data_IF_687612140667
#
_entry.id   IF_687612140667
#
_cell.length_a   1.000
_cell.length_b   1.000
_cell.length_c   1.000
_cell.angle_alpha   90.00
_cell.angle_beta   90.00
_cell.angle_gamma   90.00
#
_symmetry.space_group_name_H-M   'P 1'
#
loop_
_entity.id
_entity.type
_entity.pdbx_description
1 polymer ?
#
# COMPACT_ATOMS: atom_id res chain seq x y z
N UNK A 1 29.87 40.66 -59.30
CA UNK A 1 28.82 40.30 -58.77
C UNK A 1 28.86 39.21 -57.71
N UNK A 2 28.65 39.66 -56.39
CA UNK A 2 28.81 38.65 -55.37
C UNK A 2 27.34 38.19 -54.64
N UNK A 3 27.06 37.12 -55.09
CA UNK A 3 25.10 36.51 -54.20
C UNK A 3 25.91 36.34 -52.81
N UNK A 4 25.11 37.24 -51.80
CA UNK A 4 24.86 36.71 -50.71
C UNK A 4 23.84 35.80 -50.51
N UNK A 5 24.14 34.29 -50.47
CA UNK A 5 23.31 33.53 -49.18
C UNK A 5 22.94 33.62 -48.38
N UNK A 6 21.48 34.12 -47.92
CA UNK A 6 20.93 34.22 -46.89
C UNK A 6 20.83 32.84 -45.96
N UNK A 7 21.46 32.60 -45.33
CA UNK A 7 21.10 31.22 -44.63
C UNK A 7 20.35 31.77 -43.26
N UNK A 8 18.81 31.32 -43.73
CA UNK A 8 18.13 31.70 -42.46
C UNK A 8 18.53 30.16 -41.83
N UNK A 9 19.05 30.70 -40.58
CA UNK A 9 18.71 29.62 -39.11
C UNK A 9 17.44 29.57 -38.63
N UNK A 10 16.91 28.31 -38.50
CA UNK A 10 15.47 28.23 -38.34
C UNK A 10 15.80 27.63 -36.95
N UNK A 11 15.97 28.45 -35.83
CA UNK A 11 15.75 27.81 -34.29
C UNK A 11 14.74 27.27 -34.20
N UNK A 12 14.56 25.84 -34.50
CA UNK A 12 13.13 25.07 -33.67
C UNK A 12 13.29 24.62 -32.22
N UNK A 13 13.02 25.88 -31.57
CA UNK A 13 12.52 25.70 -30.05
C UNK A 13 11.69 24.49 -29.97
N UNK A 14 12.13 22.99 -29.91
CA UNK A 14 11.63 22.12 -28.92
C UNK A 14 11.41 22.53 -27.47
N UNK A 15 10.06 23.20 -26.94
CA UNK A 15 10.01 23.25 -25.68
C UNK A 15 9.46 21.23 -25.54
N UNK A 16 10.27 20.59 -24.85
CA UNK A 16 10.14 19.65 -24.22
C UNK A 16 9.38 19.90 -22.75
N UNK A 17 7.93 19.98 -22.63
CA UNK A 17 7.16 19.62 -21.99
C UNK A 17 7.32 18.61 -20.91
N UNK A 18 8.33 18.77 -19.79
CA UNK A 18 8.40 17.75 -19.14
C UNK A 18 7.50 17.45 -18.04
N UNK A 19 6.25 16.57 -18.47
CA UNK A 19 5.63 16.43 -17.70
C UNK A 19 5.72 15.73 -16.53
N UNK A 20 5.99 16.37 -15.34
CA UNK A 20 5.99 15.11 -13.94
C UNK A 20 6.01 13.56 -14.40
N UNK A 21 6.77 12.73 -14.14
CA UNK A 21 5.87 11.73 -14.26
C UNK A 21 5.47 11.44 -12.74
N UNK A 22 4.30 10.25 -13.32
CA UNK A 22 3.56 9.99 -11.61
C UNK A 22 4.93 8.95 -11.41
N UNK A 23 4.60 9.29 -9.92
CA UNK A 23 5.86 8.37 -8.81
C UNK A 23 4.88 7.33 -8.66
N UNK A 24 5.93 5.97 -8.78
CA UNK A 24 5.49 4.72 -8.52
C UNK A 24 6.35 3.94 -7.38
N UNK A 25 5.68 2.93 -7.37
CA UNK A 25 6.22 2.55 -6.42
C UNK A 25 7.58 1.01 -7.01
N UNK A 26 8.56 1.01 -6.61
CA UNK A 26 9.36 0.03 -6.63
C UNK A 26 8.98 -1.09 -5.37
N UNK A 27 8.75 -2.39 -6.60
CA UNK A 27 8.35 -3.58 -5.65
C UNK A 27 10.07 -4.04 -4.93
N UNK A 28 9.82 -4.78 -4.22
CA UNK A 28 11.13 -5.17 -3.14
C UNK A 28 11.78 -6.14 -4.27
N UNK A 29 13.17 -6.40 -3.88
CA UNK A 29 13.38 -7.61 -4.54
C UNK A 29 13.19 -9.20 -3.32
N UNK A 30 13.47 -9.93 -4.12
CA UNK A 30 13.46 -11.46 -3.79
C UNK A 30 13.88 -11.46 -1.48
N UNK A 31 14.91 -11.38 -1.58
CA UNK A 31 15.12 -10.92 -0.27
C UNK A 31 14.58 -10.23 0.56
N UNK A 32 14.05 -8.77 0.19
CA UNK A 32 13.54 -8.30 1.11
C UNK A 32 11.67 -8.36 0.87
N UNK A 33 11.58 -8.68 2.52
CA UNK A 33 10.15 -8.98 2.92
C UNK A 33 9.66 -8.59 4.22
N UNK A 34 8.57 -8.64 4.47
CA UNK A 34 7.79 -8.21 5.76
C UNK A 34 7.42 -6.54 6.04
N UNK A 35 7.27 -5.91 4.27
CA UNK A 35 7.52 -4.43 4.65
C UNK A 35 5.93 -3.87 5.24
N UNK A 36 5.77 -3.62 6.38
CA UNK A 36 4.97 -3.03 6.91
C UNK A 36 5.24 -2.18 7.37
N UNK A 37 4.04 -1.08 7.10
CA UNK A 37 3.74 0.37 8.26
C UNK A 37 2.87 0.01 9.65
N UNK A 38 3.67 0.68 10.87
CA UNK A 38 3.52 -0.15 12.29
C UNK A 38 2.90 1.28 12.69
N UNK A 39 1.92 1.50 13.76
CA UNK A 39 1.77 2.04 14.24
C UNK A 39 1.10 1.65 16.28
N UNK A 40 1.31 2.06 16.70
CA UNK A 40 0.98 1.33 18.52
C UNK A 40 1.18 0.30 17.97
N UNK A 41 2.30 -0.60 17.50
CA UNK A 41 2.48 -1.81 17.77
C UNK A 41 1.44 -2.80 16.71
N UNK A 42 0.47 -2.16 15.78
CA UNK A 42 -0.09 -2.87 14.86
C UNK A 42 0.40 -2.42 13.57
N UNK A 43 0.32 -3.09 12.37
CA UNK A 43 0.47 -3.21 11.24
C UNK A 43 -0.67 -2.20 10.71
N UNK A 44 -0.47 -0.87 10.06
CA UNK A 44 -1.18 -0.01 9.43
C UNK A 44 -1.59 -0.10 8.29
N UNK A 45 -2.67 0.16 7.51
CA UNK A 45 -3.11 1.25 6.64
C UNK A 45 -2.27 2.36 6.20
N UNK A 46 -1.14 2.63 5.15
CA UNK A 46 -0.50 3.71 5.69
C UNK A 46 -0.96 5.01 4.90
N UNK A 47 -1.97 5.20 6.54
CA UNK A 47 -2.27 6.42 6.31
C UNK A 47 -2.21 7.64 8.01
N UNK A 48 -1.43 8.18 8.06
CA UNK A 48 -1.01 8.74 8.87
C UNK A 48 -1.45 10.04 9.40
N UNK A 49 -1.53 10.85 10.54
CA UNK A 49 -1.84 12.14 10.82
C UNK A 49 -0.61 12.75 11.03
N UNK A 50 -0.60 14.07 10.29
CA UNK A 50 0.94 14.90 10.49
C UNK A 50 1.49 15.21 12.60
N UNK A 51 2.22 14.50 12.23
CA UNK A 51 3.01 14.85 13.98
C UNK A 51 2.81 13.48 15.25
N UNK A 52 1.73 12.54 14.14
CA UNK A 52 1.65 11.35 15.44
C UNK A 52 3.09 10.69 14.43
N UNK A 53 3.63 9.91 15.39
CA UNK A 53 4.92 8.76 15.33
C UNK A 53 4.36 7.27 14.07
N UNK A 54 4.60 7.00 13.26
CA UNK A 54 4.62 5.58 12.89
C UNK A 54 6.07 5.04 12.66
N UNK A 55 5.97 3.50 12.20
CA UNK A 55 7.08 3.31 11.92
C UNK A 55 7.34 2.44 10.77
N UNK A 56 8.27 2.16 9.80
CA UNK A 56 8.09 1.58 8.71
C UNK A 56 9.51 0.41 9.07
N UNK A 57 9.05 -0.85 8.84
CA UNK A 57 9.76 -1.71 8.92
C UNK A 57 9.83 -2.75 8.09
N UNK A 58 10.95 -3.91 8.14
CA UNK A 58 11.18 -4.82 6.84
C UNK A 58 12.61 -5.41 7.05
N UNK A 59 12.41 -6.95 6.60
CA UNK A 59 13.40 -7.93 6.80
C UNK A 59 14.28 -8.44 5.85
N UNK A 60 15.22 -8.26 5.47
CA UNK A 60 16.43 -8.79 4.59
C UNK A 60 16.95 -9.80 5.00
N UNK A 61 16.42 -11.09 3.95
CA UNK A 61 16.68 -12.41 4.14
C UNK A 61 17.97 -12.79 4.23
N UNK A 62 18.96 -11.69 3.50
CA UNK A 62 20.51 -12.31 3.69
C UNK A 62 20.88 -12.27 4.69
N UNK A 63 20.80 -11.79 5.80
CA UNK A 63 21.25 -11.67 7.20
C UNK A 63 22.39 -10.82 7.23
N UNK A 64 22.82 -10.19 6.68
CA UNK A 64 23.63 -9.59 6.13
C UNK A 64 24.29 -8.67 6.49
N UNK A 65 23.24 -7.48 7.65
CA UNK A 65 23.30 -6.30 7.99
C UNK A 65 23.38 -5.22 7.48
N UNK A 66 23.15 -5.04 5.89
CA UNK A 66 22.98 -4.37 4.91
C UNK A 66 22.57 -3.04 5.39
N UNK A 67 23.70 -1.91 4.78
CA UNK A 67 23.36 -0.37 5.52
C UNK A 67 21.87 0.22 4.29
N UNK A 68 20.92 0.14 5.04
CA UNK A 68 20.04 0.62 4.06
C UNK A 68 19.92 2.14 4.44
N UNK A 69 19.58 2.97 3.66
CA UNK A 69 19.13 4.55 3.95
C UNK A 69 17.48 5.03 3.13
N UNK A 70 17.10 5.88 4.17
CA UNK A 70 15.52 6.61 3.68
C UNK A 70 15.49 7.79 2.79
N UNK A 71 15.19 7.89 1.71
CA UNK A 71 14.32 9.36 0.98
C UNK A 71 13.04 9.36 1.01
N UNK A 72 12.40 10.90 1.24
CA UNK A 72 11.22 11.25 1.02
C UNK A 72 11.19 12.14 0.05
N UNK A 73 9.98 11.64 -0.79
CA UNK A 73 9.39 12.15 -2.23
C UNK A 73 7.55 12.78 -1.81
N UNK A 74 7.55 14.36 -1.52
CA UNK A 74 6.31 14.61 -1.29
C UNK A 74 5.86 14.68 -2.67
N UNK A 75 4.43 14.05 -2.77
CA UNK A 75 3.61 14.08 -3.86
C UNK A 75 2.04 14.56 -3.83
N UNK A 76 1.52 15.87 -5.50
CA UNK A 76 0.71 16.02 -6.02
C UNK A 76 -0.66 14.61 -5.00
N UNK A 77 -1.77 15.15 -5.24
CA UNK A 77 -2.82 14.26 -5.36
C UNK A 77 -3.07 13.15 -6.30
N UNK A 78 -2.38 13.65 -7.34
CA UNK A 78 -1.94 12.27 -8.38
C UNK A 78 -1.49 11.57 -8.17
N UNK A 79 0.36 11.77 -7.11
CA UNK A 79 1.62 10.93 -7.26
C UNK A 79 2.24 11.89 -7.97
N UNK A 80 1.99 12.79 -8.80
CA UNK A 80 3.14 13.61 -9.25
C UNK A 80 3.97 14.22 -8.41
N UNK A 81 5.08 14.35 -8.19
CA UNK A 81 5.87 15.14 -7.40
C UNK A 81 5.50 16.60 -7.52
N UNK A 82 5.36 16.94 -6.22
CA UNK A 82 5.16 18.15 -5.96
C UNK A 82 6.01 19.10 -6.26
N UNK A 83 5.76 20.54 -6.41
CA UNK A 83 6.18 22.02 -6.52
C UNK A 83 7.02 22.11 -5.00
N UNK A 84 6.77 21.62 -4.07
CA UNK A 84 7.51 21.83 -2.72
C UNK A 84 8.88 21.53 -2.49
N UNK A 85 10.04 22.38 -2.18
CA UNK A 85 11.13 21.94 -2.39
C UNK A 85 11.59 21.08 -0.74
N UNK A 86 12.11 20.25 -0.80
CA UNK A 86 12.41 19.32 0.31
C UNK A 86 12.78 19.95 1.79
N UNK A 87 13.21 21.26 1.93
CA UNK A 87 12.72 21.72 3.34
C UNK A 87 11.64 22.51 3.43
N UNK A 88 10.64 22.59 2.47
CA UNK A 88 9.23 22.99 2.65
C UNK A 88 8.53 22.00 3.71
N UNK A 89 8.82 20.48 3.13
CA UNK A 89 7.56 19.26 3.41
C UNK A 89 8.45 18.44 4.47
N UNK A 90 9.89 19.04 4.76
CA UNK A 90 10.98 17.85 5.77
C UNK A 90 11.59 18.93 6.45
N UNK A 91 11.35 18.98 7.84
CA UNK A 91 12.55 19.16 9.13
C UNK A 91 13.24 18.67 8.90
N UNK A 92 15.30 18.93 9.22
CA UNK A 92 15.81 17.79 8.99
C UNK A 92 16.25 17.26 7.92
N UNK A 93 17.55 16.23 7.83
CA UNK A 93 17.71 15.11 6.81
C UNK A 93 16.75 14.54 6.07
N UNK A 94 16.84 14.20 5.17
CA UNK A 94 16.59 12.82 4.84
C UNK A 94 18.12 12.21 4.28
N UNK A 95 18.10 10.44 3.54
CA UNK A 95 19.07 10.16 3.07
C UNK A 95 19.96 9.63 4.01
N UNK A 96 19.22 9.23 5.53
CA UNK A 96 19.80 9.08 6.84
C UNK A 96 19.97 7.43 6.83
N UNK A 97 21.21 6.71 7.10
CA UNK A 97 21.39 5.58 7.40
C UNK A 97 20.07 4.70 8.33
N UNK A 98 19.74 3.41 7.81
CA UNK A 98 18.62 3.41 9.40
C UNK A 98 20.01 2.54 10.35
N UNK A 99 19.76 3.28 11.92
CA UNK A 99 20.50 2.40 12.40
C UNK A 99 20.00 1.17 13.15
N UNK A 100 18.68 1.20 13.34
CA UNK A 100 18.13 0.24 14.01
C UNK A 100 17.67 -1.43 13.30
N UNK A 101 18.47 -2.35 13.77
CA UNK A 101 17.98 -3.48 12.85
C UNK A 101 18.67 -4.73 13.96
N UNK A 102 18.07 -5.53 14.25
CA UNK A 102 18.56 -7.04 14.73
C UNK A 102 18.36 -8.15 13.59
N UNK A 103 19.25 -8.79 14.15
CA UNK A 103 19.22 -10.20 13.51
C UNK A 103 18.48 -11.14 13.74
N UNK A 104 17.45 -11.87 13.40
CA UNK A 104 17.02 -13.03 13.83
C UNK A 104 17.81 -13.88 14.43
N UNK A 105 16.93 -14.35 15.26
CA UNK A 105 17.65 -15.80 16.31
C UNK A 105 16.79 -17.12 16.99
N UNK A 106 17.26 -18.20 16.36
CA UNK A 106 17.05 -19.45 16.61
C UNK A 106 16.21 -19.74 15.06
N UNK A 107 16.16 -19.30 13.99
CA UNK A 107 15.29 -18.92 12.89
C UNK A 107 16.25 -20.49 12.10
N UNK A 108 15.99 -21.03 11.36
CA UNK A 108 15.48 -21.85 9.82
C UNK A 108 16.38 -20.43 8.75
N UNK A 109 15.76 -19.24 8.11
CA UNK A 109 15.63 -18.53 7.36
C UNK A 109 16.50 -17.44 8.58
N UNK A 110 17.59 -17.06 7.98
CA UNK A 110 17.96 -16.22 8.64
C UNK A 110 17.87 -14.38 7.80
N UNK A 111 17.40 -13.71 8.74
CA UNK A 111 17.59 -12.64 8.08
C UNK A 111 17.83 -11.68 9.37
N UNK A 112 18.05 -10.36 9.18
CA UNK A 112 18.05 -8.71 9.29
C UNK A 112 16.72 -8.09 9.48
N UNK A 113 16.24 -7.72 10.95
CA UNK A 113 15.13 -7.30 10.87
C UNK A 113 15.61 -5.66 11.09
N UNK A 114 15.03 -4.86 9.68
CA UNK A 114 15.15 -3.14 10.03
C UNK A 114 13.55 -2.45 10.48
N UNK A 115 14.18 -1.57 11.57
CA UNK A 115 13.45 -0.47 11.81
C UNK A 115 13.37 0.82 11.53
N UNK A 116 12.60 1.87 11.61
CA UNK A 116 12.81 3.26 11.09
C UNK A 116 11.69 3.91 11.44
N UNK A 117 11.56 4.38 12.70
CA UNK A 117 10.55 5.14 13.24
C UNK A 117 10.91 7.03 12.72
N UNK A 118 9.28 7.49 12.57
CA UNK A 118 9.02 8.97 12.17
C UNK A 118 7.72 9.60 13.03
N UNK A 119 8.35 10.79 13.68
CA UNK A 119 9.26 11.47 13.09
C UNK A 119 10.31 11.13 14.07
N UNK A 120 11.71 11.37 13.57
CA UNK A 120 12.90 11.19 14.68
C UNK A 120 13.94 12.53 15.08
N UNK A 121 14.90 11.89 15.22
CA UNK A 121 16.01 12.89 15.67
C UNK A 121 16.58 13.85 13.91
N UNK A 122 16.29 13.13 12.96
CA UNK A 122 16.94 13.64 11.69
C UNK A 122 15.85 13.89 11.13
N UNK A 123 14.37 13.57 11.16
CA UNK A 123 14.08 13.51 10.10
C UNK A 123 12.56 13.83 10.65
N UNK A 124 11.91 14.73 10.04
CA UNK A 124 10.41 15.09 10.67
C UNK A 124 9.41 15.45 9.50
N UNK A 125 8.36 15.21 9.03
CA UNK A 125 7.44 15.71 7.70
C UNK A 125 6.48 16.85 8.46
N UNK A 126 6.64 18.03 7.77
CA UNK A 126 6.07 19.09 7.98
C UNK A 126 4.55 19.73 7.36
N UNK A 127 3.90 19.09 6.09
CA UNK A 127 2.52 19.22 6.01
C UNK A 127 2.43 17.96 5.51
N UNK A 128 0.63 17.84 5.44
CA UNK A 128 -0.07 17.18 4.59
C UNK A 128 0.40 16.95 3.07
N UNK A 129 0.06 15.67 2.42
CA UNK A 129 -0.14 14.78 1.53
C UNK A 129 0.12 13.81 1.33
N UNK A 130 0.21 13.51 -0.25
CA UNK A 130 0.92 12.10 -0.46
C UNK A 130 2.50 12.00 -0.58
N UNK A 131 2.98 10.77 0.24
CA UNK A 131 4.48 11.14 0.55
C UNK A 131 4.86 9.30 -0.38
N UNK A 132 5.79 8.75 -1.02
CA UNK A 132 6.78 8.07 -0.88
C UNK A 132 7.80 8.17 -0.37
N UNK A 133 7.93 7.11 0.91
CA UNK A 133 9.43 6.43 0.88
C UNK A 133 10.45 5.70 0.20
N UNK A 134 11.47 5.86 -0.42
CA UNK A 134 12.29 5.43 -1.40
C UNK A 134 13.05 4.61 0.41
N UNK A 135 13.97 3.14 -0.24
CA UNK A 135 14.34 2.54 0.74
C UNK A 135 15.88 2.18 -0.23
N UNK A 136 17.03 3.16 0.55
CA UNK A 136 18.40 2.79 -0.76
C UNK A 136 19.30 1.95 -0.29
N UNK A 137 20.11 1.45 -1.13
CA UNK A 137 21.61 0.91 -0.72
C UNK A 137 22.15 1.96 -0.85
N UNK A 138 24.25 1.02 -0.36
CA UNK A 138 24.71 2.22 0.19
C UNK A 138 25.35 2.42 -1.07
N UNK A 139 25.64 2.49 -2.46
CA UNK A 139 25.33 3.50 -4.06
C UNK A 139 24.01 4.35 -4.16
N UNK A 140 22.89 4.38 -3.28
CA UNK A 140 22.00 5.46 -3.68
C UNK A 140 20.72 4.87 -4.24
N UNK A 141 21.18 3.41 -4.83
CA UNK A 141 19.57 2.95 -5.67
C UNK A 141 18.86 2.41 -5.28
N UNK A 142 17.44 2.93 -5.60
CA UNK A 142 16.43 2.38 -4.63
C UNK A 142 15.99 0.84 -4.16
N UNK A 143 16.08 0.67 -3.69
CA UNK A 143 15.58 -1.09 -3.57
C UNK A 143 14.01 -1.16 -3.12
N UNK A 144 13.80 -0.58 -2.58
CA UNK A 144 12.24 -1.12 -2.78
C UNK A 144 11.29 0.94 -2.52
N UNK A 145 10.44 0.99 -2.60
CA UNK A 145 9.36 1.99 -2.08
C UNK A 145 7.89 1.83 -1.37
N UNK A 146 7.83 2.92 -0.69
CA UNK A 146 5.80 2.74 -0.10
C UNK A 146 5.39 3.70 -0.62
N UNK A 147 4.24 4.34 -0.71
CA UNK A 147 3.50 4.93 -0.42
C UNK A 147 2.74 5.16 0.58
N UNK A 148 2.50 5.79 1.09
CA UNK A 148 1.59 6.87 2.48
C UNK A 148 1.52 7.77 2.11
N UNK A 149 -0.12 8.39 3.45
CA UNK A 149 -0.54 9.65 3.35
C UNK A 149 -0.59 10.47 4.41
N UNK A 150 -0.63 11.20 4.74
CA UNK A 150 -0.05 12.17 5.89
C UNK A 150 -1.44 13.40 5.75
N UNK A 151 -1.79 13.36 6.42
CA UNK A 151 -3.63 14.03 6.50
C UNK A 151 -3.52 15.03 7.80
N UNK A 152 -4.24 15.76 7.85
CA UNK A 152 -5.02 16.66 8.94
C UNK A 152 -6.09 17.22 9.41
N UNK A 153 -6.56 16.66 10.69
CA UNK A 153 -8.43 17.07 10.91
C UNK A 153 -8.88 18.45 10.49
N UNK A 154 -8.67 18.56 9.10
CA UNK A 154 -9.71 19.73 8.88
C UNK A 154 -10.82 19.38 8.24
N UNK A 155 -11.42 18.91 7.36
CA UNK A 155 -13.22 18.37 7.61
C UNK A 155 -13.26 17.26 8.15
N UNK A 156 -14.87 17.49 8.06
CA UNK A 156 -15.57 16.32 8.41
C UNK A 156 -15.79 15.68 7.06
N UNK A 157 -15.74 13.62 7.38
CA UNK A 157 -16.69 13.50 6.15
C UNK A 157 -17.37 12.14 6.63
N UNK A 158 -18.71 12.79 7.41
CA UNK A 158 -19.61 11.93 7.42
C UNK A 158 -20.01 10.92 6.15
N UNK A 159 -19.75 9.83 6.01
CA UNK A 159 -20.28 8.85 5.28
C UNK A 159 -21.21 7.26 5.32
N UNK A 160 -21.76 7.17 4.81
CA UNK A 160 -22.76 5.74 4.83
C UNK A 160 -22.64 4.91 3.42
N UNK A 161 -22.21 3.47 4.37
CA UNK A 161 -22.33 2.18 3.11
C UNK A 161 -23.66 1.94 2.74
N UNK A 162 -23.97 1.62 1.82
CA UNK A 162 -25.09 1.00 1.20
C UNK A 162 -25.49 0.26 0.20
N UNK A 163 -26.54 -0.65 0.11
CA UNK A 163 -26.51 -1.24 -1.28
C UNK A 163 -27.15 -0.84 -2.19
N UNK A 164 -26.24 -1.18 -3.52
CA UNK A 164 -26.03 -0.63 -4.38
C UNK A 164 -27.84 -0.79 -5.22
N UNK A 165 -27.96 0.88 -5.74
CA UNK A 165 -29.45 1.24 -5.77
C UNK A 165 -29.59 0.40 -7.47
N UNK A 166 -28.78 0.20 -8.18
CA UNK A 166 -28.72 0.04 -9.79
C UNK A 166 -29.66 -1.46 -9.33
N UNK A 167 -30.06 -2.48 -9.91
CA UNK A 167 -30.95 -3.85 -9.79
C UNK A 167 -29.07 -4.78 -10.84
N UNK A 168 -28.98 -4.17 -11.30
CA UNK A 168 -27.28 -5.35 -11.98
C UNK A 168 -26.57 -5.24 -10.63
N UNK A 169 -26.47 -4.06 -10.20
CA UNK A 169 -25.46 -4.35 -8.76
C UNK A 169 -25.51 -4.51 -7.38
N UNK A 170 -27.15 -4.77 -7.18
CA UNK A 170 -27.84 -4.68 -6.41
C UNK A 170 -27.24 -5.70 -4.83
N UNK A 171 -27.26 -6.93 -5.80
CA UNK A 171 -26.55 -7.94 -4.88
C UNK A 171 -24.99 -7.80 -4.94
N UNK A 172 -24.14 -7.15 -5.59
CA UNK A 172 -22.71 -7.59 -6.00
C UNK A 172 -22.18 -6.14 -5.54
N UNK A 173 -23.04 -5.00 -4.96
CA UNK A 173 -21.81 -3.95 -4.96
C UNK A 173 -22.59 -3.36 -3.50
N UNK A 174 -21.38 -2.59 -3.00
CA UNK A 174 -21.77 -1.60 -2.30
C UNK A 174 -21.56 0.20 -2.59
N UNK A 175 -22.79 1.03 -2.66
CA UNK A 175 -22.58 2.37 -2.88
C UNK A 175 -22.02 3.16 -1.45
N UNK A 176 -21.30 4.08 -1.59
CA UNK A 176 -20.91 5.04 -0.71
C UNK A 176 -21.62 6.57 -1.04
N UNK A 177 -22.66 6.89 0.10
CA UNK A 177 -22.86 8.05 -0.05
C UNK A 177 -21.83 8.99 1.05
N UNK A 178 -21.04 9.54 1.21
CA UNK A 178 -20.48 11.05 1.80
C UNK A 178 -20.78 12.19 1.39
N UNK A 179 -20.38 12.78 2.56
CA UNK A 179 -20.45 14.48 2.62
C UNK A 179 -19.00 14.95 3.18
N UNK A 180 -18.38 16.03 2.59
CA UNK A 180 -16.97 16.80 3.16
C UNK A 180 -17.86 18.04 3.65
N UNK A 181 -17.53 18.44 4.96
CA UNK A 181 -18.14 19.54 5.36
C UNK A 181 -16.64 20.17 6.65
N UNK A 182 -16.58 21.39 6.73
CA UNK A 182 -15.80 21.98 7.47
C UNK A 182 -16.38 23.53 8.19
N UNK A 183 -15.75 24.03 9.41
CA UNK A 183 -16.18 24.83 9.67
C UNK A 183 -15.49 26.45 9.66
N UNK A 184 -13.91 25.49 9.59
CA UNK A 184 -13.09 26.68 9.03
C UNK A 184 -12.06 26.54 7.80
N UNK A 185 -12.60 25.83 7.12
CA UNK A 185 -11.94 26.29 5.39
C UNK A 185 -13.46 26.35 4.62
N UNK A 186 -13.17 27.75 3.67
CA UNK A 186 -14.32 27.79 2.84
C UNK A 186 -14.15 27.00 1.83
N UNK A 187 -14.73 26.53 1.04
CA UNK A 187 -14.26 25.40 -0.31
C UNK A 187 -14.19 26.41 -1.70
N UNK A 188 -13.61 27.00 -1.90
CA UNK A 188 -13.73 27.53 -3.11
C UNK A 188 -13.33 26.94 -4.72
N UNK A 189 -14.68 26.91 -5.12
CA UNK A 189 -14.35 26.81 -6.60
C UNK A 189 -14.15 24.78 -6.07
N UNK A 190 -14.74 24.15 -5.63
CA UNK A 190 -14.90 22.93 -5.36
C UNK A 190 -14.95 21.80 -6.40
N UNK A 191 -15.64 22.21 -7.13
CA UNK A 191 -15.12 21.03 -8.43
C UNK A 191 -13.89 20.87 -8.92
N UNK A 192 -13.20 22.71 -8.70
CA UNK A 192 -11.64 22.31 -9.17
C UNK A 192 -10.81 21.78 -8.57
N UNK A 193 -10.98 22.75 -6.84
CA UNK A 193 -9.93 22.39 -5.76
C UNK A 193 -10.10 21.24 -4.74
N UNK A 194 -11.40 20.98 -5.02
CA UNK A 194 -11.50 19.50 -3.97
C UNK A 194 -11.51 18.38 -4.72
N UNK A 195 -10.22 17.33 -4.56
CA UNK A 195 -10.28 16.18 -4.53
C UNK A 195 -10.48 14.91 -3.82
N UNK A 196 -11.10 13.80 -4.19
CA UNK A 196 -11.17 12.65 -3.47
C UNK A 196 -10.39 11.32 -3.69
N UNK A 197 -10.53 10.43 -2.76
CA UNK A 197 -9.81 9.50 -2.79
C UNK A 197 -11.18 8.70 -1.55
N UNK A 198 -11.47 7.49 -2.73
CA UNK A 198 -12.37 6.71 -1.75
C UNK A 198 -11.20 5.08 -2.02
N UNK A 199 -11.03 4.75 -0.65
CA UNK A 199 -10.57 3.41 -0.55
C UNK A 199 -11.45 2.50 0.05
N UNK A 200 -11.28 0.85 -0.39
CA UNK A 200 -11.90 -0.41 0.09
C UNK A 200 -10.75 -0.72 0.70
N UNK A 201 -10.83 -0.78 1.74
CA UNK A 201 -9.59 -2.07 2.68
C UNK A 201 -8.02 -0.92 2.78
N UNK A 202 -8.10 0.21 2.37
CA UNK A 202 -6.84 1.05 1.90
C UNK A 202 -6.26 0.45 0.79
N UNK A 203 -6.37 0.01 -0.01
CA UNK A 203 -5.71 -0.35 -1.28
C UNK A 203 -5.93 0.58 -2.04
N UNK A 204 -4.68 1.37 -2.23
CA UNK A 204 -4.18 2.38 -3.17
C UNK A 204 -4.71 2.58 -4.59
N UNK A 205 -4.41 0.95 -4.81
CA UNK A 205 -4.29 0.84 -6.54
C UNK A 205 -5.94 0.31 -6.86
N UNK A 206 -7.04 0.03 -6.37
CA UNK A 206 -8.48 0.16 -6.61
C UNK A 206 -9.05 1.36 -6.00
N UNK A 207 -8.33 2.37 -5.67
CA UNK A 207 -9.06 3.65 -4.71
C UNK A 207 -9.74 4.83 -6.24
N UNK A 208 -11.12 4.63 -5.89
CA UNK A 208 -11.82 5.82 -6.74
C UNK A 208 -11.36 7.09 -6.18
N UNK A 209 -10.96 7.74 -7.79
CA UNK A 209 -10.49 9.19 -7.75
C UNK A 209 -11.71 9.62 -8.27
N UNK A 210 -11.20 11.50 -8.62
CA UNK A 210 -11.41 12.15 -9.21
C UNK A 210 -13.11 12.36 -9.60
N UNK A 211 -14.25 11.76 -8.09
CA UNK A 211 -15.76 12.29 -7.89
C UNK A 211 -15.55 13.68 -7.64
N UNK A 212 -16.32 14.15 -8.39
CA UNK A 212 -16.84 15.86 -8.07
C UNK A 212 -18.30 15.67 -7.05
N UNK A 213 -18.17 16.76 -6.32
CA UNK A 213 -19.29 16.69 -5.50
C UNK A 213 -21.05 16.74 -6.65
N UNK A 214 -21.84 16.39 -6.20
CA UNK A 214 -22.95 16.26 -7.17
C UNK A 214 -23.48 17.47 -6.78
N UNK A 215 -23.92 18.30 -5.47
CA UNK A 215 -24.12 19.81 -5.29
C UNK A 215 -23.42 19.96 -3.90
N UNK A 216 -23.55 21.18 -4.03
CA UNK A 216 -23.60 21.82 -2.59
C UNK A 216 -24.99 22.35 -1.43
N UNK A 217 -24.67 22.30 -0.03
CA UNK A 217 -25.44 23.02 0.53
C UNK A 217 -24.61 23.83 1.28
N UNK A 218 -24.78 25.33 1.13
CA UNK A 218 -23.87 26.02 1.81
C UNK A 218 -22.37 25.68 1.50
N UNK A 219 -21.38 25.26 2.39
CA UNK A 219 -20.20 24.99 2.45
C UNK A 219 -19.94 23.47 2.12
N UNK A 220 -21.01 22.67 2.27
CA UNK A 220 -21.12 21.20 2.33
C UNK A 220 -20.93 20.89 1.00
N UNK A 221 -20.12 20.33 0.62
CA UNK A 221 -19.78 19.29 -0.37
C UNK A 221 -20.69 17.86 -0.22
N UNK A 222 -21.72 17.39 -0.86
CA UNK A 222 -22.62 16.68 -0.85
C UNK A 222 -21.93 15.24 -2.66
N UNK A 223 -21.94 14.02 -1.97
CA UNK A 223 -21.88 13.30 -2.82
C UNK A 223 -22.63 12.16 -2.76
N UNK A 224 -23.34 11.90 -3.46
CA UNK A 224 -24.90 10.61 -3.38
C UNK A 224 -24.66 9.94 -4.84
N UNK A 225 -23.94 9.21 -5.24
CA UNK A 225 -23.84 8.86 -6.52
C UNK A 225 -24.77 7.52 -6.44
N UNK A 226 -25.06 7.29 -7.56
CA UNK A 226 -25.61 5.50 -7.87
C UNK A 226 -24.44 4.43 -8.48
N UNK A 227 -23.20 5.15 -9.23
CA UNK A 227 -22.01 4.00 -9.55
C UNK A 227 -21.15 4.37 -9.70
N UNK A 228 -20.68 5.78 -9.36
CA UNK A 228 -19.69 6.57 -9.30
C UNK A 228 -18.11 6.28 -8.07
N UNK A 229 -19.31 5.67 -7.37
CA UNK A 229 -18.45 5.82 -5.10
C UNK A 229 -19.29 4.11 -5.12
N UNK A 230 -19.18 3.36 -6.17
CA UNK A 230 -19.64 1.88 -6.21
C UNK A 230 -18.31 0.95 -5.87
N UNK A 231 -18.19 0.03 -4.52
CA UNK A 231 -17.26 -1.00 -4.59
C UNK A 231 -17.77 -2.58 -4.70
N UNK A 232 -17.56 -3.32 -5.40
CA UNK A 232 -17.84 -5.22 -4.89
C UNK A 232 -17.58 -5.28 -3.20
N UNK A 233 -18.90 -5.52 -3.25
CA UNK A 233 -19.24 -6.71 -2.26
C UNK A 233 -18.66 -7.80 -1.90
N UNK A 234 -18.94 -8.15 -0.64
CA UNK A 234 -18.51 -9.73 -0.40
C UNK A 234 -16.71 -9.88 -0.36
N UNK A 235 -16.09 -9.01 -0.36
CA UNK A 235 -14.80 -9.09 -0.72
C UNK A 235 -13.78 -9.74 0.72
N UNK A 236 -14.30 -10.19 1.46
CA UNK A 236 -13.45 -10.92 2.54
C UNK A 236 -12.71 -11.84 2.30
N UNK A 237 -11.03 -11.48 3.02
CA UNK A 237 -9.79 -12.23 2.54
C UNK A 237 -10.10 -13.73 3.51
N UNK A 238 -9.39 -14.47 2.61
CA UNK A 238 -9.31 -16.24 3.23
C UNK A 238 -8.37 -15.81 4.34
N UNK A 239 -8.16 -16.47 5.28
CA UNK A 239 -7.10 -16.57 6.52
C UNK A 239 -7.04 -17.66 6.73
N UNK A 240 -5.85 -17.65 7.27
CA UNK A 240 -5.03 -19.11 7.53
C UNK A 240 -3.87 -18.50 8.85
N UNK A 241 -3.18 -19.44 9.57
CA UNK A 241 -2.99 -18.91 10.75
C UNK A 241 -1.53 -20.39 10.41
N UNK A 242 -0.11 -20.22 10.57
CA UNK A 242 1.07 -20.78 10.82
C UNK A 242 2.22 -20.35 11.85
N UNK A 243 1.22 -19.68 12.86
CA UNK A 243 1.86 -19.38 14.08
C UNK A 243 2.75 -20.90 14.97
N UNK A 244 2.06 -21.58 15.09
CA UNK A 244 2.64 -23.16 15.19
C UNK A 244 3.96 -23.50 13.74
N UNK A 245 4.60 -23.15 13.70
CA UNK A 245 5.41 -23.44 11.63
C UNK A 245 5.72 -24.99 11.51
N UNK A 246 5.49 -25.55 12.72
CA UNK A 246 5.84 -27.33 12.83
C UNK A 246 4.29 -27.95 12.94
N UNK A 247 3.59 -27.24 12.92
CA UNK A 247 2.02 -28.26 13.15
C UNK A 247 1.29 -27.67 11.85
N UNK A 248 0.59 -28.72 11.47
CA UNK A 248 -0.35 -28.64 11.05
C UNK A 248 -1.91 -28.42 11.75
N UNK A 249 -2.42 -27.54 11.31
CA UNK A 249 -3.94 -26.92 12.26
C UNK A 249 -5.32 -27.25 11.44
N UNK A 250 -6.35 -26.81 11.20
CA UNK A 250 -7.73 -26.72 10.89
C UNK A 250 -8.13 -25.49 8.99
N UNK A 251 -6.21 -25.33 9.00
CA UNK A 251 -6.32 -24.37 8.09
C UNK A 251 -5.13 -24.64 7.08
N UNK A 252 -4.03 -25.49 7.52
CA UNK A 252 -2.68 -26.28 7.43
C UNK A 252 -3.01 -27.35 7.53
N UNK A 253 -2.83 -27.78 6.10
CA UNK A 253 -3.07 -29.36 5.95
C UNK A 253 -2.14 -30.50 6.00
N UNK A 254 -0.78 -29.80 6.20
CA UNK A 254 0.36 -30.63 6.44
C UNK A 254 1.65 -29.30 6.24
N UNK A 255 2.83 -29.39 7.55
CA UNK A 255 4.05 -28.66 7.30
C UNK A 255 5.43 -30.16 7.00
N UNK A 256 5.77 -29.34 6.24
CA UNK A 256 7.32 -29.80 6.08
C UNK A 256 8.46 -29.10 6.13
N UNK A 257 9.01 -29.71 6.30
CA UNK A 257 10.86 -29.13 6.22
C UNK A 257 12.23 -29.00 5.05
N UNK A 258 11.61 -29.33 4.08
CA UNK A 258 12.48 -29.60 3.18
C UNK A 258 12.82 -28.26 2.53
N UNK A 259 14.10 -28.57 2.23
CA UNK A 259 15.32 -27.17 1.20
C UNK A 259 16.10 -26.59 2.87
N UNK A 260 15.33 -26.94 4.13
CA UNK A 260 16.30 -25.85 4.58
C UNK A 260 15.58 -24.48 5.42
N UNK A 261 13.85 -25.04 5.18
CA UNK A 261 13.02 -23.83 5.46
C UNK A 261 11.81 -24.81 5.83
N UNK A 262 10.63 -24.25 6.47
CA UNK A 262 9.25 -24.45 6.78
C UNK A 262 8.78 -24.68 5.51
N UNK A 263 7.55 -25.39 4.86
CA UNK A 263 6.77 -25.44 3.91
C UNK A 263 5.21 -25.54 4.74
N UNK A 264 4.23 -24.83 4.47
CA UNK A 264 3.10 -24.58 4.74
C UNK A 264 2.06 -24.93 3.61
N UNK A 265 1.63 -26.34 3.64
CA UNK A 265 0.56 -26.68 2.56
C UNK A 265 -1.01 -26.38 2.97
N UNK A 266 -1.77 -25.26 2.47
CA UNK A 266 -2.99 -25.09 3.00
C UNK A 266 -3.93 -26.10 2.08
N UNK A 267 -5.00 -26.28 2.78
CA UNK A 267 -6.03 -27.01 2.19
C UNK A 267 -6.69 -26.04 1.12
N UNK A 268 -7.32 -26.84 0.47
CA UNK A 268 -7.60 -26.35 -1.22
C UNK A 268 -9.09 -25.83 -0.73
N UNK A 269 -9.22 -24.49 -0.86
CA UNK A 269 -10.12 -23.54 -1.28
C UNK A 269 -11.06 -23.83 -2.09
N UNK A 270 -12.26 -23.50 -2.31
CA UNK A 270 -13.04 -23.39 -3.37
C UNK A 270 -13.32 -21.64 -3.58
N UNK A 271 -13.69 -21.43 -4.89
CA UNK A 271 -14.47 -20.66 -5.52
C UNK A 271 -15.38 -20.19 -4.85
N UNK A 272 -15.37 -18.64 -4.39
CA UNK A 272 -16.99 -18.21 -3.80
C UNK A 272 -17.72 -17.54 -3.89
N UNK A 273 -17.70 -17.52 -5.48
CA UNK A 273 -18.57 -16.34 -6.61
C UNK A 273 -19.90 -16.49 -6.68
N UNK A 274 -19.72 -18.16 -6.28
CA UNK A 274 -21.53 -18.75 -6.53
C UNK A 274 -21.69 -19.04 -4.84
N UNK A 275 -21.50 -18.98 -4.22
CA UNK A 275 -21.50 -19.19 -2.61
C UNK A 275 -23.01 -18.31 -2.29
N UNK A 276 -23.69 -18.48 -0.81
CA UNK A 276 -24.66 -17.87 -0.41
C UNK A 276 -23.92 -16.83 0.45
N UNK A 277 -23.54 -15.68 0.33
CA UNK A 277 -22.77 -14.75 1.45
C UNK A 277 -22.81 -15.42 3.07
N UNK A 278 -21.66 -15.31 3.35
CA UNK A 278 -21.69 -15.30 5.29
C UNK A 278 -20.62 -14.64 5.09
N UNK A 279 -21.29 -13.93 6.40
CA UNK A 279 -20.07 -12.95 7.20
C UNK A 279 -18.74 -13.57 7.62
N UNK A 280 -17.73 -13.59 7.13
CA UNK A 280 -16.68 -14.17 8.30
C UNK A 280 -15.63 -12.97 8.46
N UNK A 281 -15.36 -12.08 9.85
CA UNK A 281 -14.74 -10.97 9.72
C UNK A 281 -13.12 -11.79 9.62
N UNK A 282 -12.50 -10.53 8.99
CA UNK A 282 -11.42 -10.58 8.48
C UNK A 282 -10.43 -9.63 8.93
N UNK A 283 -8.94 -9.49 8.72
CA UNK A 283 -8.27 -8.65 8.53
C UNK A 283 -7.83 -7.50 7.29
N UNK A 284 -8.79 -7.46 6.26
CA UNK A 284 -8.50 -6.97 5.33
C UNK A 284 -7.06 -6.99 4.06
N UNK A 285 -7.03 -8.73 4.57
CA UNK A 285 -6.03 -8.85 4.02
C UNK A 285 -4.31 -8.18 4.88
N UNK A 286 -4.50 -7.74 5.78
CA UNK A 286 -3.11 -7.71 6.82
C UNK A 286 -2.60 -9.10 7.06
N UNK A 287 -1.68 -8.72 7.99
CA UNK A 287 -0.99 -10.19 8.79
C UNK A 287 -0.10 -9.95 9.56
N UNK A 288 0.16 -10.64 10.44
CA UNK A 288 0.59 -10.48 11.89
C UNK A 288 1.11 -11.25 12.25
N UNK A 289 2.57 -11.09 12.64
CA UNK A 289 3.89 -11.78 12.70
C UNK A 289 3.70 -12.45 14.07
N UNK A 290 3.92 -13.78 13.97
CA UNK A 290 3.19 -14.34 15.62
C UNK A 290 4.34 -15.70 15.66
N UNK A 291 4.43 -16.21 16.79
CA UNK A 291 5.35 -17.20 17.23
C UNK A 291 4.60 -17.53 18.57
N UNK A 292 4.39 -18.67 18.57
CA UNK A 292 3.99 -19.53 19.74
C UNK A 292 4.48 -19.75 20.93
N UNK A 293 5.88 -20.75 20.51
CA UNK A 293 7.28 -20.80 21.06
C UNK A 293 8.46 -19.76 21.41
N UNK A 294 8.09 -18.94 21.06
CA UNK A 294 8.80 -17.76 21.48
C UNK A 294 8.50 -16.36 21.93
N UNK A 295 9.16 -15.84 22.70
CA UNK A 295 8.86 -14.18 23.27
C UNK A 295 9.05 -13.52 22.11
N UNK A 296 10.11 -13.61 21.52
CA UNK A 296 10.14 -12.41 20.87
C UNK A 296 9.84 -12.23 18.91
N UNK A 297 8.84 -12.27 18.46
CA UNK A 297 7.66 -12.50 17.87
C UNK A 297 8.91 -11.39 16.16
N UNK A 298 9.36 -10.49 16.32
CA UNK A 298 10.14 -10.17 15.28
C UNK A 298 11.02 -10.48 14.39
N UNK A 299 12.14 -11.02 15.68
CA UNK A 299 13.12 -11.82 15.41
C UNK A 299 13.43 -13.47 15.44
N UNK A 300 12.46 -14.44 16.46
CA UNK A 300 12.00 -15.49 16.65
C UNK A 300 11.10 -16.25 15.58
N UNK A 301 10.48 -15.36 14.71
CA UNK A 301 9.62 -15.96 14.11
C UNK A 301 10.05 -16.42 12.84
N UNK A 302 9.89 -17.55 12.28
CA UNK A 302 10.38 -18.49 11.10
C UNK A 302 10.07 -18.35 9.84
N UNK A 303 9.99 -17.85 8.99
CA UNK A 303 10.00 -18.06 7.58
C UNK A 303 9.51 -19.03 7.22
N UNK A 304 8.41 -19.13 6.14
CA UNK A 304 7.89 -20.46 5.26
C UNK A 304 7.13 -20.23 3.89
N UNK A 305 7.89 -20.80 3.41
CA UNK A 305 6.56 -21.06 1.88
C UNK A 305 5.44 -21.83 2.37
N UNK A 306 4.48 -21.17 1.70
CA UNK A 306 3.10 -20.79 1.86
C UNK A 306 2.53 -21.14 0.53
N UNK A 307 2.20 -22.84 0.75
CA UNK A 307 1.41 -23.55 -1.15
C UNK A 307 0.09 -23.29 -0.73
N UNK A 308 -0.52 -22.60 -1.55
CA UNK A 308 -2.03 -21.95 -1.89
C UNK A 308 -2.51 -22.64 -2.57
N UNK A 309 -3.77 -23.34 -2.78
CA UNK A 309 -4.16 -24.01 -3.57
C UNK A 309 -6.06 -23.85 -3.65
N UNK A 310 -6.30 -23.53 -4.83
CA UNK A 310 -7.52 -23.12 -5.41
C UNK A 310 -8.17 -24.11 -6.16
N UNK A 311 -9.77 -24.63 -5.91
CA UNK A 311 -10.38 -25.20 -6.78
C UNK A 311 -11.61 -24.10 -7.31
N UNK A 312 -11.26 -23.79 -8.40
CA UNK A 312 -11.89 -22.58 -9.50
C UNK A 312 -12.05 -23.46 -10.92
N UNK A 313 -12.16 -24.34 -11.16
CA UNK A 313 -12.43 -24.66 -12.83
C UNK A 313 -13.60 -23.95 -13.37
N UNK A 314 -14.24 -23.27 -13.07
CA UNK A 314 -14.93 -22.37 -14.37
C UNK A 314 -13.92 -21.32 -14.47
N UNK A 315 -12.97 -20.87 -13.84
CA UNK A 315 -12.00 -19.46 -14.13
C UNK A 315 -10.79 -19.91 -14.96
N UNK A 316 -10.69 -21.54 -14.71
CA UNK A 316 -9.68 -21.86 -15.35
C UNK A 316 -8.93 -21.92 -16.67
N UNK A 317 -7.90 -21.39 -17.40
CA UNK A 317 -7.07 -20.70 -18.54
C UNK A 317 -8.34 -19.79 -19.17
N UNK A 318 -8.98 -18.86 -18.39
CA UNK A 318 -10.01 -17.85 -18.47
C UNK A 318 -9.33 -16.59 -18.24
N UNK A 319 -8.77 -16.15 -17.13
CA UNK A 319 -8.01 -15.37 -16.30
C UNK A 319 -7.25 -15.44 -15.31
N UNK A 320 -6.13 -15.06 -15.27
CA UNK A 320 -5.19 -14.98 -14.25
C UNK A 320 -5.99 -14.79 -12.75
N UNK A 321 -5.24 -15.86 -12.21
CA UNK A 321 -5.50 -16.12 -10.46
C UNK A 321 -4.44 -15.68 -10.05
N UNK A 322 -4.58 -14.48 -8.95
CA UNK A 322 -3.35 -14.38 -7.99
C UNK A 322 -3.63 -14.14 -6.56
N UNK A 323 -2.35 -15.10 -5.59
CA UNK A 323 -2.38 -14.33 -4.19
C UNK A 323 -2.21 -13.00 -3.71
N UNK A 324 -3.20 -12.67 -3.39
CA UNK A 324 -2.89 -11.00 -2.95
C UNK A 324 -3.16 -10.52 -1.53
N UNK A 325 -2.23 -9.87 -0.70
CA UNK A 325 -2.57 -9.29 0.82
C UNK A 325 -1.89 -7.76 1.19
N UNK A 326 -1.77 -7.36 2.16
CA UNK A 326 -0.74 -6.71 2.64
C UNK A 326 0.76 -7.03 2.36
N UNK A 327 0.86 -8.27 2.60
CA UNK A 327 2.03 -8.93 2.67
C UNK A 327 2.78 -9.06 1.05
N UNK A 328 2.49 -8.68 0.25
CA UNK A 328 2.55 -8.43 -1.39
C UNK A 328 2.23 -6.98 -1.72
N UNK A 329 1.74 -6.18 -0.91
CA UNK A 329 0.77 -4.72 -1.20
C UNK A 329 0.30 -4.70 -1.95
N UNK A 330 -0.46 -5.33 -1.99
CA UNK A 330 -1.82 -5.85 -2.83
C UNK A 330 -1.43 -6.30 -5.04
N UNK A 331 -0.10 -6.30 -4.68
CA UNK A 331 0.60 -6.60 -6.18
C UNK A 331 0.15 -7.74 -6.83
N UNK A 332 -0.59 -7.66 -8.10
CA UNK A 332 -0.26 -8.75 -8.90
C UNK A 332 0.49 -8.92 -10.07
N UNK A 333 1.50 -9.55 -9.62
CA UNK A 333 3.27 -9.84 -9.95
C UNK A 333 3.42 -11.22 -10.00
N UNK A 334 3.85 -11.79 -11.08
CA UNK A 334 3.90 -13.38 -11.68
C UNK A 334 4.56 -14.00 -10.53
N UNK A 335 5.54 -13.58 -9.77
CA UNK A 335 5.44 -14.29 -8.46
C UNK A 335 4.58 -14.61 -7.63
N UNK A 336 3.40 -13.83 -7.47
CA UNK A 336 2.01 -14.45 -6.65
C UNK A 336 1.16 -14.97 -7.82
N UNK A 337 1.17 -15.27 -8.84
CA UNK A 337 0.44 -15.65 -9.91
C UNK A 337 0.50 -17.08 -9.61
N UNK A 338 -0.80 -17.70 -9.38
CA UNK A 338 -1.80 -18.88 -9.43
C UNK A 338 -1.59 -19.68 -10.63
N UNK A 339 -0.65 -21.17 -10.89
CA UNK A 339 -0.50 -22.53 -12.13
C UNK A 339 -1.83 -22.63 -12.05
#
# INVERSE_FOLDING_TARGET
>A
MINYLKISFFALFITIASFAQVEKEVLPPYNIKTISFVQNGENMIPIFRLGDPFQLQFDDLFGNEANYYYRFVHCNYDWTPSDLTRNEYLKGFDDQRIQDYTNSFNTLQLYSHYKVQFPNKFTQLSVSGNYIIKILNEDREVIFSRKFIVYEDLVSVPMQVKTARNIKDLNHKHNIDFSIKSNTILFQSPLKNVKVLLLQNGVLSTGITNVKPMYTVGNDLIYKYDSETQFWAGNEYLNFENKDIRAANNLVGFVDSSGGVYNSHLYTNTARAKLQYTYFPDINGNFVVKNLNRDNNEIEADYAWVFFSLSAPAYYGKNDIYVNGMFNNYALTPEYKMD
#
